data_IF_667558002797
#
_entry.id   IF_667558002797
#
_cell.length_a   1.000
_cell.length_b   1.000
_cell.length_c   1.000
_cell.angle_alpha   90.00
_cell.angle_beta   90.00
_cell.angle_gamma   90.00
#
_symmetry.space_group_name_H-M   'P 1'
#
loop_
_entity.id
_entity.type
_entity.pdbx_description
1 polymer ?
#
# COMPACT_ATOMS: atom_id res chain seq x y z
N UNK A 1 -3.36 -13.42 -7.51
CA UNK A 1 -2.42 -13.61 -6.38
C UNK A 1 -3.03 -15.00 -6.03
N UNK A 2 -1.74 -15.99 -5.49
CA UNK A 2 -2.61 -17.36 -5.05
C UNK A 2 -2.60 -16.81 -3.36
N UNK A 3 -3.08 -18.55 -3.15
CA UNK A 3 -3.63 -18.22 -1.18
C UNK A 3 -1.95 -18.50 -1.10
N UNK A 4 -1.27 -19.65 -1.57
CA UNK A 4 0.19 -19.54 -0.89
C UNK A 4 0.69 -17.92 -1.01
N UNK A 5 0.95 -17.25 -2.00
CA UNK A 5 1.87 -16.32 -2.14
C UNK A 5 0.93 -15.27 -1.11
N UNK A 6 -0.52 -15.02 -1.20
CA UNK A 6 -0.83 -14.49 -0.04
C UNK A 6 -0.62 -15.01 1.41
N UNK A 7 -0.15 -15.82 1.82
CA UNK A 7 0.31 -16.43 3.10
C UNK A 7 1.44 -16.25 3.53
N UNK A 8 2.44 -16.39 2.23
CA UNK A 8 4.15 -16.10 2.64
C UNK A 8 4.06 -14.57 2.82
N UNK A 9 3.52 -13.77 1.66
CA UNK A 9 3.78 -12.42 2.08
C UNK A 9 3.37 -11.91 3.32
N UNK A 10 1.76 -12.23 4.16
CA UNK A 10 1.35 -12.08 5.21
C UNK A 10 2.14 -12.25 6.24
N UNK A 11 2.54 -13.47 6.14
CA UNK A 11 3.53 -13.74 7.38
C UNK A 11 4.99 -13.31 7.59
N UNK A 12 5.38 -12.81 6.32
CA UNK A 12 6.39 -11.70 6.51
C UNK A 12 6.28 -10.24 6.65
N UNK A 13 4.95 -9.83 6.43
CA UNK A 13 4.44 -8.17 6.99
C UNK A 13 4.40 -8.05 8.03
N UNK A 14 3.85 -9.46 8.75
CA UNK A 14 3.36 -9.37 10.06
C UNK A 14 4.37 -9.33 11.10
N UNK A 15 5.70 -10.07 10.34
CA UNK A 15 6.67 -11.10 11.17
C UNK A 15 7.69 -9.24 11.53
N UNK A 16 7.71 -8.66 10.05
CA UNK A 16 8.35 -7.24 10.02
C UNK A 16 7.78 -6.42 10.99
N UNK A 17 6.49 -5.97 10.87
CA UNK A 17 5.85 -5.47 11.65
C UNK A 17 5.74 -5.64 13.38
N UNK A 18 6.03 -6.49 13.60
CA UNK A 18 5.42 -7.26 14.60
C UNK A 18 4.73 -7.08 15.09
N UNK A 19 3.33 -7.39 14.31
CA UNK A 19 1.83 -7.56 14.43
C UNK A 19 1.34 -8.49 15.21
N UNK A 20 0.01 -7.93 16.17
CA UNK A 20 -0.43 -9.60 16.53
C UNK A 20 -1.45 -10.16 15.34
N UNK A 21 -2.03 -11.49 15.74
CA UNK A 21 -2.64 -12.19 14.77
C UNK A 21 -4.17 -11.42 14.51
N UNK A 22 -4.82 -10.52 15.94
CA UNK A 22 -5.98 -9.86 15.36
C UNK A 22 -5.71 -8.82 14.04
N UNK A 23 -4.78 -8.29 14.14
CA UNK A 23 -4.70 -7.60 12.67
C UNK A 23 -4.18 -8.52 11.46
N UNK A 24 -4.40 -9.69 11.11
CA UNK A 24 -4.28 -10.50 10.10
C UNK A 24 -5.10 -10.55 9.05
N UNK A 25 -6.32 -10.30 9.23
CA UNK A 25 -7.34 -9.97 8.65
C UNK A 25 -7.14 -8.71 7.57
N UNK A 26 -6.84 -7.39 8.76
CA UNK A 26 -6.66 -6.41 7.90
C UNK A 26 -5.40 -5.90 6.87
N UNK A 27 -4.08 -7.03 7.39
CA UNK A 27 -2.65 -6.79 6.59
C UNK A 27 -3.25 -7.76 5.20
N UNK A 28 -3.72 -8.82 5.37
CA UNK A 28 -4.17 -9.50 4.18
C UNK A 28 -5.05 -8.92 2.95
N UNK A 29 -6.13 -8.11 3.80
CA UNK A 29 -6.84 -7.16 3.15
C UNK A 29 -6.35 -6.18 2.26
N UNK A 30 -4.74 -5.42 3.00
CA UNK A 30 -4.12 -4.56 2.49
C UNK A 30 -3.02 -5.24 1.52
N UNK A 31 -2.28 -6.16 1.51
CA UNK A 31 -1.76 -7.09 0.32
C UNK A 31 -2.75 -7.25 -0.92
N UNK A 32 -3.58 -7.80 -0.19
CA UNK A 32 -4.49 -7.83 -1.62
C UNK A 32 -5.14 -6.72 -2.38
N UNK A 33 -5.46 -5.43 -1.73
CA UNK A 33 -5.21 -4.05 -2.43
C UNK A 33 -4.05 -3.72 -3.13
N UNK A 34 -3.06 -4.35 -2.76
CA UNK A 34 -1.89 -4.05 -2.94
C UNK A 34 -1.83 -4.50 -4.34
N UNK A 35 -1.26 -5.83 -4.44
CA UNK A 35 -1.44 -6.70 -5.56
C UNK A 35 -2.41 -6.57 -6.88
N UNK A 36 -3.87 -6.32 -6.49
CA UNK A 36 -4.45 -5.89 -7.42
C UNK A 36 -3.53 -4.50 -7.99
N UNK A 37 -3.89 -3.54 -7.53
CA UNK A 37 -2.87 -2.73 -7.62
C UNK A 37 -1.91 -2.45 -8.87
N UNK A 38 -1.17 -3.31 -8.42
CA UNK A 38 0.29 -4.04 -9.16
C UNK A 38 0.04 -4.47 -10.31
N UNK A 39 -1.13 -5.80 -10.23
CA UNK A 39 -1.44 -6.16 -12.06
C UNK A 39 -1.64 -5.24 -12.74
N UNK A 40 -2.58 -4.29 -12.14
CA UNK A 40 -3.54 -3.25 -13.53
C UNK A 40 -1.99 -2.58 -13.47
N UNK A 41 -0.98 -2.12 -12.60
CA UNK A 41 0.04 -1.55 -13.29
C UNK A 41 0.57 -1.89 -14.04
N UNK A 42 1.04 -2.85 -13.45
CA UNK A 42 2.13 -4.09 -14.61
C UNK A 42 1.75 -4.75 -15.91
N UNK A 43 0.02 -4.67 -16.17
CA UNK A 43 -1.09 -5.26 -16.86
C UNK A 43 -0.33 -6.49 -16.98
N UNK A 44 -0.50 -7.40 -15.94
CA UNK A 44 -0.39 -8.58 -15.91
C UNK A 44 -1.61 -9.30 -14.88
N UNK A 45 -1.48 -10.53 -15.15
CA UNK A 45 -2.96 -11.37 -14.68
C UNK A 45 -1.93 -11.93 -13.71
N UNK A 46 -1.00 -12.31 -13.69
CA UNK A 46 -0.06 -13.19 -12.82
C UNK A 46 1.06 -12.36 -11.21
N UNK A 47 1.28 -12.75 -10.69
CA UNK A 47 2.42 -12.37 -9.93
C UNK A 47 3.64 -13.08 -9.80
N UNK A 48 4.89 -12.34 -10.29
CA UNK A 48 5.82 -13.22 -10.77
C UNK A 48 6.51 -13.57 -9.15
N UNK A 49 7.50 -14.50 -9.30
CA UNK A 49 7.54 -14.49 -7.49
C UNK A 49 8.51 -13.59 -6.98
N UNK A 50 9.15 -12.94 -7.97
CA UNK A 50 9.89 -11.81 -7.65
C UNK A 50 9.75 -10.25 -7.82
N UNK A 51 8.11 -10.45 -7.74
CA UNK A 51 6.94 -8.94 -7.27
C UNK A 51 6.84 -9.59 -5.64
N UNK A 52 6.70 -10.90 -5.26
CA UNK A 52 6.25 -11.26 -3.84
C UNK A 52 6.74 -10.31 -2.63
N UNK A 53 8.29 -10.07 -2.85
CA UNK A 53 9.27 -9.38 -1.89
C UNK A 53 8.70 -7.59 -1.97
N UNK A 54 8.50 -7.38 -3.01
CA UNK A 54 7.99 -5.82 -3.26
C UNK A 54 7.03 -5.58 -2.99
N UNK A 55 5.83 -6.16 -3.18
CA UNK A 55 4.66 -6.34 -2.49
C UNK A 55 4.37 -6.48 -1.06
N UNK A 56 5.37 -7.18 -0.29
CA UNK A 56 5.49 -7.27 0.96
C UNK A 56 5.71 -5.69 1.55
N UNK A 57 7.07 -5.17 0.67
CA UNK A 57 7.54 -4.02 1.16
C UNK A 57 6.66 -2.77 0.91
N UNK A 58 5.66 -2.75 0.21
CA UNK A 58 4.96 -2.02 -0.37
C UNK A 58 3.58 -1.89 0.70
N UNK A 59 3.61 -3.24 1.55
CA UNK A 59 2.50 -3.60 2.11
C UNK A 59 2.88 -3.27 3.49
N UNK A 60 4.13 -2.85 3.73
CA UNK A 60 4.90 -2.69 5.45
C UNK A 60 4.57 -0.86 5.24
N UNK A 61 5.01 -0.39 4.17
CA UNK A 61 5.17 1.26 3.81
C UNK A 61 3.68 1.76 4.36
N UNK A 62 2.56 1.28 3.32
CA UNK A 62 1.49 0.95 3.52
C UNK A 62 0.78 1.46 4.54
N UNK A 63 1.01 0.11 5.51
CA UNK A 63 0.73 -0.06 7.03
C UNK A 63 1.13 1.09 8.05
N UNK A 64 2.53 1.30 7.94
CA UNK A 64 2.99 2.03 8.90
C UNK A 64 2.72 3.49 8.34
N UNK A 65 2.13 4.17 7.26
CA UNK A 65 1.76 5.44 6.91
C UNK A 65 0.06 5.00 7.45
N UNK A 66 -0.35 4.13 7.46
CA UNK A 66 -1.86 4.02 8.33
C UNK A 66 -1.99 4.07 9.61
N UNK A 67 -1.12 3.79 10.52
CA UNK A 67 -0.52 3.44 11.66
C UNK A 67 -0.35 4.99 12.47
N UNK A 68 1.05 5.33 11.24
CA UNK A 68 1.43 6.98 11.63
C UNK A 68 0.14 8.49 11.69
N UNK A 69 -0.69 7.93 10.18
CA UNK A 69 -2.22 8.67 10.26
C UNK A 69 -3.15 8.63 11.34
N UNK A 70 -2.95 7.25 12.06
CA UNK A 70 -3.62 7.29 13.19
C UNK A 70 -3.17 7.82 14.60
N UNK A 71 -1.62 7.99 14.16
CA UNK A 71 -1.11 8.93 15.56
C UNK A 71 -0.98 10.59 15.05
N UNK A 72 -1.06 10.84 14.27
CA UNK A 72 -1.16 12.35 13.36
C UNK A 72 -2.70 12.03 12.80
N UNK A 73 -3.29 12.77 13.72
CA UNK A 73 -5.08 13.02 13.44
C UNK A 73 -4.86 14.29 11.67
N UNK A 74 -5.66 13.54 11.01
CA UNK A 74 -5.33 14.04 9.70
C UNK A 74 -6.42 15.60 9.55
N UNK A 75 -5.56 16.95 10.17
CA UNK A 75 -5.60 17.67 10.99
C UNK A 75 -4.57 18.97 10.17
N UNK A 76 -4.68 19.03 9.09
CA UNK A 76 -4.38 20.68 8.66
C UNK A 76 -4.80 21.68 9.20
N UNK A 77 -5.19 21.74 10.60
CA UNK A 77 -5.54 22.93 11.47
C UNK A 77 -4.62 24.01 11.32
N UNK A 78 -5.18 25.10 10.52
CA UNK A 78 -3.90 26.80 10.77
C UNK A 78 -4.75 27.14 12.04
N UNK A 79 -4.01 27.61 13.04
CA UNK A 79 -4.60 28.76 14.41
C UNK A 79 -4.27 29.43 14.49
N UNK A 80 -4.77 30.96 14.24
CA UNK A 80 -4.27 32.33 14.27
C UNK A 80 -5.69 32.79 15.34
N UNK A 81 -4.98 32.93 16.44
CA UNK A 81 -5.69 33.61 17.71
C UNK A 81 -6.77 32.43 18.24
N UNK A 82 -7.49 33.05 18.12
CA UNK A 82 -8.81 32.08 18.94
C UNK A 82 -9.68 31.39 18.30
N UNK A 83 -9.24 31.81 16.89
CA UNK A 83 -9.92 30.94 15.85
C UNK A 83 -9.02 29.79 15.06
N UNK A 84 -9.55 28.55 15.26
CA UNK A 84 -8.88 27.05 14.04
C UNK A 84 -9.74 26.78 13.16
N UNK A 85 -9.29 26.70 11.97
CA UNK A 85 -9.97 26.39 10.84
C UNK A 85 -9.51 25.02 10.91
N UNK A 86 -10.33 24.04 10.78
CA UNK A 86 -10.06 22.44 10.29
C UNK A 86 -10.05 22.24 9.13
N UNK A 87 -9.75 21.74 8.05
CA UNK A 87 -9.85 21.33 6.83
C UNK A 87 -9.85 20.05 6.90
N UNK A 88 -11.36 19.04 6.69
CA UNK A 88 -11.28 17.90 5.73
C UNK A 88 -10.53 17.64 4.64
N UNK A 89 -8.93 17.03 4.38
CA UNK A 89 -8.83 16.82 3.30
C UNK A 89 -8.78 15.35 2.92
N UNK A 90 -10.29 15.16 2.27
CA UNK A 90 -10.81 13.76 1.83
C UNK A 90 -9.68 13.66 0.41
N UNK A 91 -8.65 14.25 0.23
CA UNK A 91 -7.61 13.81 -1.17
C UNK A 91 -6.42 13.11 -0.28
N UNK A 92 -5.78 12.90 0.81
CA UNK A 92 -5.01 12.58 1.31
C UNK A 92 -5.04 10.63 1.07
N UNK A 93 -6.15 10.35 0.75
CA UNK A 93 -6.06 9.00 0.94
C UNK A 93 -5.99 8.52 -0.64
N UNK A 94 -6.00 9.38 -1.45
CA UNK A 94 -5.64 9.27 -2.90
C UNK A 94 -4.54 9.67 -3.41
N UNK A 95 -4.28 10.79 -2.44
CA UNK A 95 -2.75 10.85 -2.79
C UNK A 95 -1.63 9.81 -2.08
N UNK A 96 -1.70 9.55 -0.95
CA UNK A 96 -0.83 8.24 -0.31
C UNK A 96 -0.78 7.05 -1.35
N UNK A 97 -1.90 6.55 -1.65
CA UNK A 97 -1.90 5.69 -3.22
C UNK A 97 -1.41 5.85 -4.09
N UNK A 98 -1.27 7.07 -4.63
CA UNK A 98 -0.65 7.73 -6.23
C UNK A 98 1.02 7.55 -5.68
N UNK A 99 1.62 8.01 -4.28
CA UNK A 99 2.71 8.77 -3.88
C UNK A 99 3.71 7.12 -3.89
N UNK A 100 3.04 5.82 -3.26
CA UNK A 100 2.98 4.43 -3.25
C UNK A 100 3.45 3.98 -4.75
N UNK A 101 2.53 4.24 -5.69
CA UNK A 101 3.02 3.50 -7.15
C UNK A 101 4.40 4.65 -7.49
N UNK A 102 4.61 5.81 -7.03
CA UNK A 102 5.67 6.19 -7.73
C UNK A 102 6.82 5.84 -7.38
N UNK A 103 6.75 6.03 -6.18
CA UNK A 103 7.97 5.34 -5.31
C UNK A 103 8.51 4.21 -6.21
N UNK A 104 7.86 3.10 -6.05
CA UNK A 104 7.96 2.03 -6.54
C UNK A 104 8.15 1.62 -8.32
N UNK A 105 7.45 2.58 -8.44
CA UNK A 105 7.38 2.77 -10.28
C UNK A 105 8.50 2.18 -11.02
N UNK A 106 9.88 2.71 -10.48
CA UNK A 106 11.44 1.54 -10.85
C UNK A 106 11.41 0.06 -10.93
N UNK A 107 11.10 -0.34 -9.98
CA UNK A 107 10.78 -1.48 -9.32
C UNK A 107 9.94 -2.64 -10.46
N UNK A 108 8.63 -1.95 -10.51
CA UNK A 108 7.52 -1.89 -11.28
C UNK A 108 7.37 -2.45 -12.79
N UNK A 109 7.87 -1.07 -12.95
CA UNK A 109 8.71 -0.77 -15.07
C UNK A 109 8.90 -2.48 -15.49
N UNK A 110 9.85 -3.05 -14.79
CA UNK A 110 10.55 -4.16 -15.48
C UNK A 110 9.69 -5.52 -16.00
N UNK A 111 8.28 -5.16 -14.68
CA UNK A 111 7.25 -6.16 -15.13
C UNK A 111 6.42 -6.27 -15.93
N UNK A 112 6.32 -4.67 -16.41
CA UNK A 112 5.15 -3.97 -17.21
C UNK A 112 5.02 -5.08 -18.46
N UNK A 113 4.07 -5.50 -18.95
CA UNK A 113 3.87 -6.18 -20.19
C UNK A 113 3.68 -5.23 -21.16
N UNK A 114 3.96 -5.19 -22.42
CA UNK A 114 3.34 -4.33 -23.11
C UNK A 114 2.18 -5.02 -24.17
N UNK A 115 1.13 -3.81 -24.29
CA UNK A 115 0.02 -4.35 -24.67
C UNK A 115 0.08 -4.05 -26.18
N UNK A 116 0.37 -5.51 -26.68
CA UNK A 116 0.73 -5.04 -28.33
C UNK A 116 -0.59 -5.63 -28.54
N UNK A 117 -1.36 -4.77 -29.86
CA UNK A 117 -2.53 -4.92 -30.58
C UNK A 117 -2.50 -6.18 -31.36
N UNK A 118 -3.85 -6.92 -30.34
CA UNK A 118 -3.66 -8.59 -31.18
C UNK A 118 -4.32 -8.60 -33.15
#
# INVERSE_FOLDING_TARGET
MTSEQLTWITGEVMASLKLSDDKKSDVERCIRRIGIMVLIRCNREDIPKMLEPVIAQMAEDTLKEEMNLSGAGAVSSVTRGDTSITYRDDTALTQASSRLLKDYEPQLRRYKKMNLPK
#
